data_IF_428657999255
#
_entry.id   IF_428657999255
#
_cell.length_a   1.000
_cell.length_b   1.000
_cell.length_c   1.000
_cell.angle_alpha   90.00
_cell.angle_beta   90.00
_cell.angle_gamma   90.00
#
_symmetry.space_group_name_H-M   'P 1'
#
loop_
_entity.id
_entity.type
_entity.pdbx_description
1 polymer ?
#
# COMPACT_ATOMS: atom_id res chain seq x y z
N UNK A 1 -11.25 -0.74 -13.26
CA UNK A 1 -12.17 -1.16 -11.85
C UNK A 1 -13.01 -2.41 -11.78
N UNK A 2 -13.29 -3.43 -11.53
CA UNK A 2 -14.29 -3.91 -11.03
C UNK A 2 -14.99 -3.69 -9.64
N UNK A 3 -16.85 -4.06 -10.05
CA UNK A 3 -17.48 -3.05 -8.88
C UNK A 3 -17.78 -3.90 -7.82
N UNK A 4 -15.97 -4.54 -7.36
CA UNK A 4 -16.67 -5.07 -6.06
C UNK A 4 -16.62 -4.28 -4.43
N UNK A 5 -16.43 -3.12 -4.47
CA UNK A 5 -16.83 -2.41 -3.90
C UNK A 5 -18.51 -2.53 -3.09
N UNK A 6 -19.42 -2.47 -3.62
CA UNK A 6 -20.70 -2.67 -3.20
C UNK A 6 -21.12 -3.93 -3.02
N UNK A 7 -20.58 -4.95 -3.41
CA UNK A 7 -20.74 -6.21 -2.94
C UNK A 7 -19.55 -6.40 -1.30
N UNK A 8 -18.64 -6.03 -1.70
CA UNK A 8 -17.65 -6.27 -0.25
C UNK A 8 -18.81 -5.49 0.56
N UNK A 9 -19.09 -4.28 0.66
CA UNK A 9 -19.78 -3.88 1.49
C UNK A 9 -20.89 -4.23 2.17
N UNK A 10 -21.54 -4.86 1.41
CA UNK A 10 -22.93 -5.74 1.55
C UNK A 10 -22.63 -6.75 2.50
N UNK A 11 -21.50 -7.20 2.20
CA UNK A 11 -20.77 -8.69 3.08
C UNK A 11 -20.55 -8.39 4.30
N UNK A 12 -20.08 -7.25 4.96
CA UNK A 12 -19.93 -6.78 5.90
C UNK A 12 -21.03 -6.97 7.08
N UNK A 13 -22.06 -6.41 6.49
CA UNK A 13 -23.15 -6.72 7.36
C UNK A 13 -23.69 -8.06 7.68
N UNK A 14 -23.52 -9.44 6.83
CA UNK A 14 -23.84 -10.84 7.05
C UNK A 14 -23.04 -11.62 7.73
N UNK A 15 -21.60 -10.96 8.25
CA UNK A 15 -20.57 -11.43 9.08
C UNK A 15 -20.63 -11.65 10.33
N UNK A 16 -20.67 -13.01 10.77
CA UNK A 16 -20.81 -13.05 12.37
C UNK A 16 -19.55 -13.87 12.77
N UNK A 17 -18.26 -13.77 13.84
CA UNK A 17 -19.02 -12.35 14.25
C UNK A 17 -19.02 -11.24 13.81
N UNK A 18 -19.29 -9.79 14.40
CA UNK A 18 -19.08 -8.77 13.01
C UNK A 18 -17.40 -8.54 12.76
N UNK A 19 -17.44 -7.32 11.50
CA UNK A 19 -15.82 -7.37 11.70
C UNK A 19 -15.52 -6.28 11.84
N UNK A 20 -14.07 -6.90 12.71
CA UNK A 20 -13.31 -5.90 13.57
C UNK A 20 -11.91 -4.67 12.96
N UNK A 21 -11.66 -5.20 12.12
CA UNK A 21 -10.51 -5.12 11.30
C UNK A 21 -10.65 -5.24 9.62
N UNK A 22 -10.24 -4.56 8.50
CA UNK A 22 -9.80 -5.01 7.27
C UNK A 22 -8.43 -5.25 6.89
N UNK A 23 -8.49 -6.08 6.14
CA UNK A 23 -6.65 -6.34 5.76
C UNK A 23 -6.96 -5.54 3.90
N UNK A 24 -6.61 -5.47 3.63
CA UNK A 24 -6.65 -4.71 2.01
C UNK A 24 -5.25 -4.49 1.00
N UNK A 25 -5.32 -5.31 0.22
CA UNK A 25 -4.16 -5.00 -0.33
C UNK A 25 -4.26 -3.17 -0.83
N UNK A 26 -2.52 -2.77 -0.99
CA UNK A 26 -2.97 -1.34 -1.58
C UNK A 26 -3.27 -0.94 -2.91
N UNK A 27 -3.51 -1.61 -3.99
CA UNK A 27 -3.79 -1.72 -4.83
C UNK A 27 -5.56 -1.37 -5.40
N UNK A 28 -6.20 -2.20 -4.06
CA UNK A 28 -7.70 -1.85 -3.80
C UNK A 28 -8.33 -0.74 -3.04
N UNK A 29 -8.40 0.68 -4.41
CA UNK A 29 -8.41 1.84 -3.87
C UNK A 29 -9.39 1.66 -3.19
N UNK A 30 -10.68 0.99 -3.22
CA UNK A 30 -11.73 1.61 -2.17
C UNK A 30 -11.57 0.52 -1.19
N UNK A 31 -10.76 0.15 -0.48
CA UNK A 31 -10.50 -0.85 0.79
C UNK A 31 -10.32 0.04 1.82
N UNK A 32 -9.75 1.31 1.74
CA UNK A 32 -9.67 2.28 2.54
C UNK A 32 -10.81 3.04 2.93
N UNK A 33 -11.37 3.24 1.48
CA UNK A 33 -12.78 4.24 1.56
C UNK A 33 -13.52 3.23 2.61
N UNK A 34 -14.11 2.37 2.45
CA UNK A 34 -15.22 1.55 2.58
C UNK A 34 -14.57 1.58 4.53
N UNK A 35 -13.76 1.03 4.85
CA UNK A 35 -13.13 1.28 6.06
C UNK A 35 -13.69 2.69 7.11
N UNK A 36 -13.12 3.33 6.03
CA UNK A 36 -13.94 4.93 6.72
C UNK A 36 -14.94 4.79 7.35
N UNK A 37 -15.99 5.07 5.67
CA UNK A 37 -17.47 4.80 5.72
C UNK A 37 -17.77 3.94 6.75
N UNK A 38 -17.21 2.75 6.94
CA UNK A 38 -17.69 1.61 8.01
C UNK A 38 -17.58 2.28 9.46
N UNK A 39 -16.55 3.00 9.89
CA UNK A 39 -15.67 3.11 10.67
C UNK A 39 -14.59 1.73 11.48
N UNK A 40 -14.29 1.09 10.45
CA UNK A 40 -13.54 -0.41 10.40
C UNK A 40 -12.03 0.47 10.15
N UNK A 41 -11.00 -0.34 11.39
CA UNK A 41 -9.63 0.12 11.40
C UNK A 41 -9.14 -0.74 9.80
N UNK A 42 -8.30 -0.18 8.87
CA UNK A 42 -7.87 -1.04 8.07
C UNK A 42 -6.03 -0.87 8.02
N UNK A 43 -5.87 -2.15 7.54
CA UNK A 43 -4.79 -2.14 7.62
C UNK A 43 -4.01 -2.70 6.30
N UNK A 44 -3.59 -2.06 5.52
CA UNK A 44 -2.78 -2.25 4.14
C UNK A 44 -1.88 -2.85 4.02
N UNK A 45 -2.04 -3.96 2.75
CA UNK A 45 -1.11 -5.23 3.25
C UNK A 45 -0.14 -4.61 1.58
N UNK A 46 1.24 -4.62 0.99
CA UNK A 46 1.66 -4.49 0.15
C UNK A 46 2.90 -5.75 -0.38
N UNK A 47 2.74 -5.78 -1.59
CA UNK A 47 3.24 -7.30 -2.16
C UNK A 47 4.10 -7.00 -2.68
N UNK A 48 4.52 -5.70 -2.90
CA UNK A 48 5.55 -5.31 -3.59
C UNK A 48 6.84 -4.67 -2.56
N UNK A 49 8.40 -4.42 -3.09
CA UNK A 49 9.45 -4.52 -2.28
C UNK A 49 8.83 -2.70 -1.57
N UNK A 50 9.55 -2.44 -0.41
CA UNK A 50 9.42 -1.33 0.74
C UNK A 50 9.85 -0.29 -0.50
N UNK A 51 11.04 -0.07 -1.19
CA UNK A 51 11.47 0.59 -1.54
C UNK A 51 10.64 1.26 -2.80
N UNK A 52 10.12 0.47 -3.61
CA UNK A 52 9.13 0.93 -4.68
C UNK A 52 7.41 1.56 -3.94
N UNK A 53 7.30 0.89 -2.94
CA UNK A 53 6.13 2.07 -2.00
C UNK A 53 7.03 3.40 -1.85
N UNK A 54 8.14 3.50 -1.50
CA UNK A 54 8.66 4.83 -0.93
C UNK A 54 9.05 5.85 -1.82
N UNK A 55 9.34 5.06 -3.33
CA UNK A 55 9.36 5.80 -4.23
C UNK A 55 7.90 6.74 -4.71
N UNK A 56 7.37 5.25 -5.13
CA UNK A 56 5.58 5.87 -5.32
C UNK A 56 5.04 7.24 -4.42
N UNK A 57 5.52 6.92 -3.09
CA UNK A 57 4.89 8.41 -1.85
C UNK A 57 5.47 8.82 -2.50
N UNK A 58 6.78 9.43 -2.41
CA UNK A 58 7.67 10.53 -2.94
C UNK A 58 7.30 11.07 -3.71
N UNK A 59 7.00 10.40 -5.03
CA UNK A 59 6.45 11.31 -6.38
C UNK A 59 5.53 11.63 -6.45
N UNK A 60 4.14 10.87 -5.49
CA UNK A 60 3.12 11.47 -5.50
C UNK A 60 3.25 13.08 -4.42
N UNK A 61 3.87 13.03 -3.55
CA UNK A 61 4.34 14.73 -2.94
C UNK A 61 5.42 15.67 -3.32
N UNK A 62 5.92 15.02 -4.41
CA UNK A 62 7.07 15.96 -5.04
C UNK A 62 6.52 16.78 -5.83
N UNK A 63 5.95 18.29 -5.27
CA UNK A 63 6.09 19.25 -6.47
C UNK A 63 7.70 19.71 -6.63
N UNK A 64 8.07 18.84 -7.85
CA UNK A 64 9.33 19.12 -8.40
C UNK A 64 10.42 19.84 -7.61
N UNK A 65 11.28 19.07 -6.37
CA UNK A 65 12.09 19.69 -5.50
C UNK A 65 13.37 18.07 -5.18
N UNK A 66 14.08 18.23 -5.94
CA UNK A 66 15.65 17.09 -5.15
C UNK A 66 15.24 16.21 -4.53
N UNK A 67 14.80 15.09 -5.40
CA UNK A 67 15.29 13.41 -5.34
C UNK A 67 16.30 13.23 -5.62
N UNK A 68 17.05 12.06 -5.10
CA UNK A 68 18.33 11.44 -5.66
C UNK A 68 17.68 11.57 -7.37
N UNK A 69 18.17 11.29 -8.68
CA UNK A 69 18.17 11.61 -9.75
C UNK A 69 18.09 10.33 -9.97
N UNK A 70 18.74 8.77 -9.73
CA UNK A 70 18.51 7.80 -9.43
C UNK A 70 17.11 7.26 -8.93
N UNK A 71 16.37 7.79 -8.08
CA UNK A 71 15.42 7.40 -7.80
C UNK A 71 14.16 7.66 -9.18
N UNK A 72 14.22 8.83 -9.57
CA UNK A 72 13.83 9.56 -10.75
C UNK A 72 13.76 8.72 -12.05
N UNK A 73 14.94 8.44 -12.17
CA UNK A 73 15.33 7.76 -13.30
C UNK A 73 14.40 5.97 -13.76
N UNK A 74 14.79 5.69 -12.11
CA UNK A 74 14.33 4.36 -11.82
C UNK A 74 12.41 4.18 -12.02
N UNK A 75 12.34 5.19 -11.49
CA UNK A 75 10.85 5.39 -11.30
C UNK A 75 10.18 5.51 -13.04
N UNK A 76 11.25 6.90 -13.46
CA UNK A 76 10.58 6.91 -15.00
C UNK A 76 10.63 5.82 -16.14
N UNK A 77 11.93 4.30 -15.69
CA UNK A 77 11.56 3.71 -16.66
C UNK A 77 10.59 2.56 -16.48
N UNK A 78 10.02 2.57 -14.96
CA UNK A 78 8.97 1.93 -14.36
C UNK A 78 7.64 2.63 -15.14
N UNK A 79 7.30 4.43 -15.13
CA UNK A 79 6.31 4.70 -16.23
C UNK A 79 6.35 4.00 -17.73
N UNK A 80 7.48 4.33 -17.85
CA UNK A 80 7.67 4.11 -19.50
C UNK A 80 7.77 2.68 -19.93
N UNK A 81 7.29 1.67 -18.47
CA UNK A 81 7.40 0.29 -19.43
C UNK A 81 5.90 -0.28 -18.73
N UNK A 82 5.03 0.60 -18.73
CA UNK A 82 3.75 0.33 -18.21
C UNK A 82 2.92 1.52 -18.57
N UNK A 83 1.34 0.55 -18.39
CA UNK A 83 0.36 1.81 -19.04
C UNK A 83 0.22 2.82 -18.07
N UNK A 84 0.11 4.00 -18.42
CA UNK A 84 -0.24 5.23 -18.16
C UNK A 84 -1.75 5.25 -17.25
N UNK A 85 -2.82 4.22 -17.52
CA UNK A 85 -3.83 4.27 -16.42
C UNK A 85 -3.62 3.32 -15.64
N UNK A 86 -2.86 2.69 -15.33
CA UNK A 86 -2.46 1.50 -14.57
C UNK A 86 -1.71 2.78 -13.68
N UNK A 87 -0.56 3.39 -13.89
CA UNK A 87 -0.03 3.99 -13.02
C UNK A 87 -0.46 5.22 -12.56
N UNK A 88 -1.44 6.06 -13.00
CA UNK A 88 -2.37 6.85 -12.48
C UNK A 88 -3.48 6.25 -11.74
N UNK A 89 -3.57 4.60 -11.42
CA UNK A 89 -4.51 4.44 -10.48
C UNK A 89 -3.31 3.78 -9.19
N UNK A 90 -2.09 3.22 -9.77
CA UNK A 90 -1.16 3.67 -8.59
C UNK A 90 -1.33 4.33 -7.39
N UNK A 91 -0.77 5.42 -8.31
CA UNK A 91 -0.42 6.45 -7.56
C UNK A 91 -1.95 7.45 -6.50
N UNK A 92 -3.14 7.01 -7.35
CA UNK A 92 -3.75 7.04 -6.52
C UNK A 92 -4.76 6.51 -5.15
N UNK A 93 -4.20 5.13 -5.64
CA UNK A 93 -4.08 4.19 -4.67
C UNK A 93 -2.81 4.87 -3.17
N UNK A 94 -1.82 4.96 -3.57
CA UNK A 94 -0.64 5.24 -2.52
C UNK A 94 -1.23 6.52 -1.72
N UNK A 95 -1.63 7.70 -2.36
CA UNK A 95 -2.54 8.72 -1.60
C UNK A 95 -3.44 8.17 -0.39
N UNK A 96 -4.05 7.17 -0.37
CA UNK A 96 -5.15 6.32 0.61
C UNK A 96 -4.67 5.73 1.65
N UNK A 97 -2.94 5.76 1.39
CA UNK A 97 -2.15 4.86 2.40
C UNK A 97 -1.68 5.53 3.48
N UNK A 98 -1.36 6.75 3.81
CA UNK A 98 -1.37 8.01 5.12
C UNK A 98 -3.00 7.95 5.85
N UNK A 99 -3.86 7.57 5.03
CA UNK A 99 -5.70 7.27 5.90
C UNK A 99 -5.44 5.67 6.51
N UNK A 100 -5.12 4.76 6.14
CA UNK A 100 -4.86 3.96 7.08
C UNK A 100 -4.74 3.71 8.27
N UNK A 101 -4.62 2.71 8.81
CA UNK A 101 -4.64 2.17 10.56
C UNK A 101 -2.84 1.65 10.43
N UNK A 102 -2.75 0.43 9.56
CA UNK A 102 -1.53 -0.52 9.68
C UNK A 102 -1.03 -0.12 8.09
N UNK A 103 -0.05 -0.44 7.79
CA UNK A 103 0.66 -1.17 6.69
C UNK A 103 1.53 -2.34 6.63
N UNK A 104 1.23 -3.24 6.41
CA UNK A 104 1.91 -4.53 6.36
C UNK A 104 2.55 -4.91 5.12
N UNK A 105 4.09 -5.28 5.13
CA UNK A 105 4.35 -5.52 3.89
C UNK A 105 5.18 -7.35 4.11
N UNK A 106 5.24 -7.77 2.65
CA UNK A 106 6.07 -9.24 2.57
C UNK A 106 6.71 -9.39 2.67
N UNK A 107 8.04 -8.40 3.08
CA UNK A 107 9.17 -8.50 3.22
C UNK A 107 9.96 -8.68 4.34
N UNK A 108 11.01 -8.93 4.56
CA UNK A 108 11.60 -8.65 6.36
C UNK A 108 12.37 -7.88 6.33
N UNK A 109 12.81 -6.76 7.59
CA UNK A 109 13.07 -5.63 7.75
C UNK A 109 14.76 -5.60 7.31
N UNK A 110 15.65 -6.83 6.97
CA UNK A 110 16.83 -6.66 7.42
C UNK A 110 17.33 -6.59 5.53
N UNK A 111 16.32 -7.02 4.60
CA UNK A 111 16.24 -6.69 3.29
C UNK A 111 16.85 -5.44 2.95
N UNK A 112 15.71 -4.05 3.49
CA UNK A 112 15.94 -2.97 3.19
C UNK A 112 15.52 -1.99 4.67
N UNK A 113 16.32 -2.02 5.82
CA UNK A 113 16.13 -1.51 6.81
C UNK A 113 15.95 -0.02 6.58
N UNK A 114 16.89 0.72 5.62
CA UNK A 114 17.11 2.36 5.79
C UNK A 114 15.72 2.47 5.72
N UNK A 115 14.98 1.99 4.80
CA UNK A 115 13.53 2.26 3.67
C UNK A 115 12.31 2.06 4.89
N UNK A 116 12.72 1.20 5.28
CA UNK A 116 11.63 0.61 6.95
C UNK A 116 11.75 1.66 7.89
N UNK A 117 12.83 1.76 8.22
CA UNK A 117 13.22 3.67 9.16
C UNK A 117 12.40 4.48 8.64
N UNK A 118 12.76 5.10 7.47
CA UNK A 118 12.07 6.15 6.76
C UNK A 118 10.70 6.22 6.83
N UNK A 119 10.07 4.78 6.19
CA UNK A 119 8.13 4.72 6.25
C UNK A 119 7.98 4.66 7.79
N UNK A 120 8.85 4.22 8.80
CA UNK A 120 8.29 4.31 9.97
C UNK A 120 8.07 5.94 10.58
N UNK A 121 9.24 6.39 10.19
CA UNK A 121 9.43 7.59 10.49
C UNK A 121 8.40 8.80 10.17
N UNK A 122 7.71 8.30 8.69
CA UNK A 122 7.14 9.16 7.72
C UNK A 122 5.32 8.59 8.19
N UNK A 123 4.96 8.04 8.19
CA UNK A 123 3.88 7.80 8.64
C UNK A 123 3.73 7.57 10.16
N UNK A 124 2.58 7.86 10.53
CA UNK A 124 2.02 8.15 11.92
C UNK A 124 1.19 7.07 12.66
N UNK A 125 1.85 6.00 12.00
CA UNK A 125 0.98 4.49 12.20
C UNK A 125 1.69 3.17 12.37
N UNK A 126 1.51 2.59 12.51
CA UNK A 126 2.86 1.23 12.82
C UNK A 126 3.00 0.51 11.14
N UNK A 127 4.48 0.40 10.65
CA UNK A 127 4.63 -0.46 9.54
C UNK A 127 5.44 -1.60 9.95
N UNK A 128 4.52 -2.76 9.15
CA UNK A 128 4.97 -4.28 9.58
C UNK A 128 5.84 -4.89 8.67
N UNK A 129 7.12 -5.11 8.64
CA UNK A 129 7.61 -5.98 7.65
C UNK A 129 7.21 -7.39 7.88
N UNK A 130 6.55 -8.05 8.11
CA UNK A 130 5.28 -9.28 8.23
C UNK A 130 6.35 -10.95 7.40
N UNK A 131 7.55 -10.26 6.47
CA UNK A 131 8.20 -11.63 5.55
C UNK A 131 8.42 -12.34 5.92
N UNK A 132 9.43 -13.51 5.29
CA UNK A 132 8.68 -13.65 4.21
C UNK A 132 7.18 -14.06 4.05
N UNK A 133 6.09 -13.85 3.18
CA UNK A 133 5.10 -14.07 3.07
C UNK A 133 5.11 -15.47 2.23
N UNK A 134 6.26 -16.12 2.19
CA UNK A 134 6.37 -17.57 1.26
C UNK A 134 5.74 -18.94 2.62
N UNK A 135 4.81 -19.54 1.98
CA UNK A 135 4.47 -20.99 2.68
C UNK A 135 6.04 -21.69 3.23
N UNK A 136 6.21 -21.99 3.88
CA UNK A 136 7.64 -22.94 4.63
C UNK A 136 7.92 -23.87 3.57
N UNK A 137 7.16 -24.77 3.07
CA UNK A 137 6.84 -25.74 1.96
C UNK A 137 6.89 -25.95 0.46
N UNK A 138 7.59 -24.67 -0.03
CA UNK A 138 7.86 -24.57 -1.28
C UNK A 138 8.95 -23.83 -1.37
N UNK A 139 10.05 -24.09 -0.48
CA UNK A 139 11.45 -24.20 -1.03
C UNK A 139 12.53 -25.30 -0.99
#
# INVERSE_FOLDING_TARGET
>A
MTKMEDPFDQLLDRLEPPVTTIIADVEVLWGVGVGIKRNIPVALFWTMSAKFLSMLHRFNFSDYGDQELDQIEELGEVFEANDPKVMKLALECIEMVPKAHYLLFTSVYELEPKIFNSLQAEFAFPVYPIGPAVLPYLI
#
